data_IF_413001174047
#
_entry.id   IF_413001174047
#
_cell.length_a   1.000
_cell.length_b   1.000
_cell.length_c   1.000
_cell.angle_alpha   90.00
_cell.angle_beta   90.00
_cell.angle_gamma   90.00
#
_symmetry.space_group_name_H-M   'P 1'
#
loop_
_entity.id
_entity.type
_entity.pdbx_description
1 polymer ?
#
# COMPACT_ATOMS: atom_id res chain seq x y z
N UNK A 1 -10.87 5.07 12.78
CA UNK A 1 -9.67 4.63 12.94
C UNK A 1 -8.42 4.14 11.89
N UNK A 2 -7.62 3.95 12.25
CA UNK A 2 -6.40 4.04 11.28
C UNK A 2 -5.58 5.72 10.93
N UNK A 3 -5.17 4.83 9.44
CA UNK A 3 -4.64 6.22 9.12
C UNK A 3 -2.86 6.62 9.61
N UNK A 4 -2.39 7.73 8.57
CA UNK A 4 -0.77 7.73 9.31
C UNK A 4 -0.71 8.28 10.50
N UNK A 5 -1.74 9.16 10.93
CA UNK A 5 -1.30 9.64 12.39
C UNK A 5 -0.76 9.72 13.22
N UNK A 6 -0.22 7.91 13.62
CA UNK A 6 0.50 7.46 14.61
C UNK A 6 1.70 6.93 14.22
N UNK A 7 1.96 6.96 13.19
CA UNK A 7 2.77 5.75 12.30
C UNK A 7 3.18 4.74 12.25
N UNK A 8 1.63 3.93 12.92
CA UNK A 8 1.39 2.49 13.20
C UNK A 8 1.99 1.22 12.19
N UNK A 9 2.06 2.06 10.97
CA UNK A 9 2.48 0.89 9.96
C UNK A 9 3.75 0.19 10.41
N UNK A 10 4.63 0.81 11.22
CA UNK A 10 5.81 0.22 11.63
C UNK A 10 5.78 -1.05 12.92
N UNK A 11 4.33 -1.51 13.01
CA UNK A 11 3.97 -2.28 14.44
C UNK A 11 3.29 -3.10 13.65
N UNK A 12 2.70 -4.37 14.37
CA UNK A 12 1.79 -5.29 14.03
C UNK A 12 0.26 -4.50 14.44
N UNK A 13 -1.00 -5.00 13.78
CA UNK A 13 -0.56 -6.24 12.51
C UNK A 13 -0.06 -5.52 11.08
N UNK A 14 -0.41 -4.24 10.95
CA UNK A 14 0.13 -3.74 10.27
C UNK A 14 1.11 -3.37 9.18
N UNK A 15 2.53 -3.91 9.85
CA UNK A 15 3.68 -3.96 9.63
C UNK A 15 4.02 -5.25 8.94
N UNK A 16 2.72 -6.25 8.90
CA UNK A 16 3.30 -7.67 8.42
C UNK A 16 1.31 -8.08 7.92
N UNK A 17 0.38 -6.75 7.40
CA UNK A 17 -0.26 -7.12 6.63
C UNK A 17 -0.15 -7.62 5.12
N UNK A 18 -0.39 -8.45 3.93
CA UNK A 18 0.30 -8.44 2.63
C UNK A 18 0.13 -7.51 1.76
N UNK A 19 -0.80 -6.85 2.21
CA UNK A 19 -0.74 -5.43 1.19
C UNK A 19 0.04 -4.08 1.40
N UNK A 20 0.88 -4.99 2.88
CA UNK A 20 1.91 -4.03 3.08
C UNK A 20 3.59 -4.43 2.63
N UNK A 21 3.46 -5.69 1.99
CA UNK A 21 4.38 -6.36 1.27
C UNK A 21 5.92 -5.36 1.08
N UNK A 22 7.02 -5.55 1.42
CA UNK A 22 7.60 -4.99 1.18
C UNK A 22 8.44 -3.27 1.23
N UNK A 23 7.08 -2.73 2.36
CA UNK A 23 7.27 -2.05 2.74
C UNK A 23 7.94 -1.61 4.13
N UNK A 24 8.20 -3.13 4.53
CA UNK A 24 9.34 -2.87 5.77
C UNK A 24 10.74 -2.36 4.92
N UNK A 25 11.18 -2.77 3.62
CA UNK A 25 12.41 -2.54 2.80
C UNK A 25 11.93 -1.20 3.06
N UNK A 26 11.15 -0.22 2.51
CA UNK A 26 10.82 1.03 2.40
C UNK A 26 11.21 2.14 3.59
N UNK A 27 10.44 1.17 4.75
CA UNK A 27 10.67 2.19 5.95
C UNK A 27 12.17 2.13 6.23
N UNK A 28 12.65 0.70 6.34
CA UNK A 28 14.15 0.79 6.42
C UNK A 28 15.20 1.47 5.49
N UNK A 29 14.44 1.82 4.21
CA UNK A 29 15.67 3.12 3.64
C UNK A 29 15.46 4.14 4.19
N UNK A 30 13.90 4.57 4.75
CA UNK A 30 14.06 5.97 5.81
C UNK A 30 15.12 5.98 6.87
N UNK A 31 15.66 4.85 7.50
CA UNK A 31 16.07 4.94 8.82
C UNK A 31 17.57 5.78 9.05
N UNK A 32 18.43 6.16 7.89
CA UNK A 32 19.59 6.72 7.41
C UNK A 32 19.27 8.54 8.30
N UNK A 33 17.82 8.69 7.65
CA UNK A 33 16.93 9.75 7.72
C UNK A 33 16.54 10.38 9.03
N UNK A 34 15.97 9.05 9.33
CA UNK A 34 15.31 9.28 10.96
C UNK A 34 16.35 9.25 12.06
N UNK A 35 17.95 9.03 11.57
CA UNK A 35 18.75 7.91 12.79
C UNK A 35 19.27 9.81 12.78
N UNK A 36 19.35 10.25 11.30
CA UNK A 36 20.26 12.23 11.11
C UNK A 36 19.59 13.35 11.97
N UNK A 37 18.15 12.96 11.93
CA UNK A 37 17.30 13.80 12.80
C UNK A 37 16.74 13.63 13.64
N UNK A 38 17.11 12.54 14.54
CA UNK A 38 16.06 12.06 15.63
C UNK A 38 15.21 12.24 16.06
N UNK A 39 14.86 12.99 17.73
CA UNK A 39 13.99 13.10 17.95
C UNK A 39 12.99 14.61 17.27
N UNK A 40 13.47 15.16 16.17
CA UNK A 40 13.07 16.06 15.54
C UNK A 40 11.68 16.39 14.43
N UNK A 41 11.84 15.02 13.87
CA UNK A 41 11.15 14.31 12.83
C UNK A 41 10.71 12.99 13.89
N UNK A 42 9.16 13.08 13.85
CA UNK A 42 8.82 11.22 13.67
C UNK A 42 8.69 10.30 12.57
N UNK A 43 8.33 9.24 12.77
CA UNK A 43 8.27 8.30 12.08
C UNK A 43 6.93 8.37 11.24
N UNK A 44 5.86 8.80 11.88
CA UNK A 44 4.90 9.26 11.71
C UNK A 44 4.73 10.47 10.64
N UNK A 45 5.40 11.32 10.61
CA UNK A 45 5.64 12.63 9.64
C UNK A 45 6.76 11.91 8.60
N UNK A 46 7.63 11.19 8.89
CA UNK A 46 8.60 11.05 8.01
C UNK A 46 8.41 10.10 6.67
N UNK A 47 7.44 9.17 7.19
CA UNK A 47 6.48 8.34 6.31
C UNK A 47 5.85 9.24 5.02
N UNK A 48 5.20 10.05 5.55
CA UNK A 48 4.24 10.65 4.71
C UNK A 48 4.87 11.98 3.82
N UNK A 49 5.97 12.41 4.86
CA UNK A 49 6.57 13.61 4.29
C UNK A 49 7.75 12.86 2.82
N UNK A 50 8.17 11.80 3.11
CA UNK A 50 9.06 10.90 1.90
C UNK A 50 7.65 10.63 0.39
N UNK A 51 6.50 10.50 0.90
CA UNK A 51 5.71 10.18 -0.18
C UNK A 51 5.55 11.74 -0.90
N UNK A 52 5.46 13.08 -0.19
CA UNK A 52 4.76 14.31 -0.86
C UNK A 52 6.79 14.16 -1.64
N UNK A 53 7.55 13.94 -0.85
CA UNK A 53 8.82 14.65 -1.45
C UNK A 53 8.94 13.92 -3.00
N UNK A 54 9.26 12.60 -2.76
CA UNK A 54 8.72 12.05 -3.92
C UNK A 54 7.98 11.97 -5.03
N UNK A 55 6.53 12.44 -4.87
CA UNK A 55 6.18 13.38 -5.66
C UNK A 55 6.03 14.51 -6.12
N UNK A 56 6.83 15.43 -5.47
CA UNK A 56 7.61 16.32 -5.95
C UNK A 56 8.93 16.32 -6.78
N UNK A 57 9.39 15.58 -6.46
CA UNK A 57 10.64 14.71 -7.33
C UNK A 57 10.79 14.56 -8.33
N UNK A 58 9.40 13.83 -8.85
CA UNK A 58 8.80 13.60 -9.69
C UNK A 58 8.24 14.95 -11.09
N UNK A 59 8.37 15.50 -10.52
CA UNK A 59 7.44 16.93 -10.83
C UNK A 59 6.13 17.40 -10.85
N UNK A 60 5.53 16.41 -9.92
CA UNK A 60 4.33 17.20 -9.48
C UNK A 60 4.33 17.81 -8.42
N UNK A 61 3.49 18.96 -8.41
CA UNK A 61 3.66 19.79 -7.44
C UNK A 61 2.51 19.76 -6.48
N UNK A 62 2.78 19.10 -5.39
CA UNK A 62 1.99 18.60 -4.41
C UNK A 62 1.17 20.21 -3.70
N UNK A 63 -0.32 19.95 -3.17
CA UNK A 63 -0.61 21.23 -2.29
C UNK A 63 -0.07 21.64 -1.14
N UNK A 64 0.90 21.02 -0.37
CA UNK A 64 1.52 21.56 0.82
C UNK A 64 1.58 19.95 1.89
N UNK A 65 2.42 20.52 2.67
CA UNK A 65 2.06 19.49 3.76
C UNK A 65 2.47 19.83 5.29
N UNK A 66 1.71 19.31 6.19
CA UNK A 66 1.56 19.60 7.88
C UNK A 66 2.05 18.54 8.43
N UNK A 67 3.28 18.74 9.18
CA UNK A 67 3.66 18.15 10.19
C UNK A 67 3.32 18.09 11.22
N UNK A 68 3.57 17.72 12.73
CA UNK A 68 2.58 17.06 13.89
C UNK A 68 1.95 15.56 14.51
N UNK A 69 2.40 15.20 13.57
CA UNK A 69 1.99 13.71 14.34
C UNK A 69 3.37 12.95 15.17
N UNK A 70 2.69 12.67 16.54
CA UNK A 70 3.70 11.97 17.25
C UNK A 70 3.68 10.54 17.01
N UNK A 71 4.73 10.04 17.47
CA UNK A 71 5.27 8.70 17.34
C UNK A 71 4.15 7.94 19.07
N UNK A 72 4.36 7.04 18.47
CA UNK A 72 3.66 5.93 19.69
C UNK A 72 4.52 4.88 19.70
N UNK A 73 4.21 3.75 20.57
CA UNK A 73 5.30 3.07 20.85
C UNK A 73 4.73 1.80 21.10
N UNK A 74 3.29 1.51 21.08
CA UNK A 74 2.82 0.32 21.14
C UNK A 74 2.04 0.06 19.70
N UNK A 75 1.58 -0.93 19.25
CA UNK A 75 0.30 -1.61 18.29
C UNK A 75 -0.83 -0.93 18.62
N UNK A 76 -1.72 -0.06 18.39
CA UNK A 76 -3.16 0.05 18.33
C UNK A 76 -3.91 -1.09 18.57
N UNK A 77 -4.39 -1.44 19.65
CA UNK A 77 -5.12 -3.08 19.74
C UNK A 77 -6.37 -2.53 20.56
N UNK A 78 -7.37 -1.02 19.65
CA UNK A 78 -8.43 -0.53 19.74
C UNK A 78 -9.09 -0.36 18.85
N UNK A 79 -8.57 -1.13 17.04
CA UNK A 79 -9.26 -1.11 16.00
C UNK A 79 -9.26 -2.36 15.85
N UNK A 80 -10.61 -2.34 15.63
CA UNK A 80 -11.16 -3.34 14.58
C UNK A 80 -11.19 -3.76 13.50
N UNK A 81 -10.25 -4.32 12.76
CA UNK A 81 -9.81 -5.00 11.57
C UNK A 81 -10.79 -6.30 10.70
N UNK A 82 -11.38 -6.14 11.68
CA UNK A 82 -12.48 -7.72 11.15
C UNK A 82 -12.68 -8.72 12.27
N UNK A 83 -13.23 -9.57 11.87
CA UNK A 83 -13.49 -10.84 12.45
C UNK A 83 -12.78 -12.11 12.21
N UNK A 84 -12.28 -11.90 10.16
CA UNK A 84 -11.58 -12.87 9.81
C UNK A 84 -10.25 -13.47 10.67
N UNK A 85 -10.18 -15.18 10.30
CA UNK A 85 -9.43 -15.91 11.19
C UNK A 85 -7.98 -15.85 10.02
N UNK A 86 -8.25 -15.88 8.72
CA UNK A 86 -7.17 -15.51 7.81
C UNK A 86 -7.28 -14.70 7.21
N UNK A 87 -5.94 -14.12 6.49
CA UNK A 87 -5.31 -13.21 5.34
C UNK A 87 -6.01 -13.63 4.38
N UNK A 88 -6.19 -12.17 3.71
CA UNK A 88 -7.44 -12.06 2.22
C UNK A 88 -8.66 -12.90 2.08
N UNK A 89 -9.08 -12.98 3.42
CA UNK A 89 -10.61 -13.63 3.57
C UNK A 89 -11.27 -12.43 3.10
N UNK A 90 -12.39 -12.59 1.88
CA UNK A 90 -12.62 -12.01 1.21
C UNK A 90 -14.52 -11.17 1.86
N UNK A 91 -14.78 -9.73 1.61
CA UNK A 91 -16.40 -9.41 2.37
C UNK A 91 -17.09 -8.87 1.19
N UNK A 92 -18.34 -8.93 1.37
CA UNK A 92 -19.62 -8.98 0.04
C UNK A 92 -19.36 -7.54 0.26
N UNK A 93 -19.73 -6.85 -0.68
CA UNK A 93 -19.98 -5.01 -0.96
C UNK A 93 -20.95 -4.69 -0.11
N UNK A 94 -22.04 -5.26 -0.37
CA UNK A 94 -23.36 -4.88 0.38
C UNK A 94 -22.80 -5.35 2.11
N UNK A 95 -22.39 -5.47 2.99
CA UNK A 95 -21.49 -5.71 4.32
C UNK A 95 -20.66 -4.87 4.38
N UNK A 96 -20.01 -3.89 3.60
CA UNK A 96 -19.19 -2.68 3.47
C UNK A 96 -19.87 -1.08 3.60
N UNK A 97 -20.81 -1.21 2.49
CA UNK A 97 -21.64 -0.22 2.24
C UNK A 97 -22.35 -0.01 3.95
N UNK A 98 -22.07 1.55 4.28
CA UNK A 98 -22.50 1.98 5.49
C UNK A 98 -21.43 1.30 6.79
N UNK A 99 -20.57 0.42 6.88
CA UNK A 99 -19.83 -0.50 7.93
C UNK A 99 -18.79 0.62 8.25
N UNK A 100 -17.97 0.51 9.23
CA UNK A 100 -17.27 1.24 10.11
C UNK A 100 -15.39 0.39 9.05
N UNK A 101 -15.74 -1.09 8.04
CA UNK A 101 -14.85 -1.59 7.46
C UNK A 101 -14.22 -1.03 6.22
N UNK A 102 -13.52 -0.63 5.44
CA UNK A 102 -13.07 0.22 4.50
C UNK A 102 -12.09 -1.03 3.54
N UNK A 103 -11.93 -1.98 3.71
CA UNK A 103 -11.25 -3.07 3.14
C UNK A 103 -12.30 -3.88 2.39
N UNK A 104 -12.15 -4.85 1.53
CA UNK A 104 -12.42 -6.09 0.69
C UNK A 104 -12.13 -7.63 1.47
N UNK A 105 -10.86 -7.11 2.03
CA UNK A 105 -10.72 -8.03 2.35
C UNK A 105 -9.38 -7.96 3.73
N UNK A 106 -9.44 -8.83 4.80
CA UNK A 106 -8.37 -8.91 6.06
C UNK A 106 -6.90 -8.89 5.42
N UNK A 107 -6.23 -7.59 5.49
CA UNK A 107 -4.92 -7.30 5.41
C UNK A 107 -4.87 -6.67 4.32
N UNK A 108 -5.91 -6.06 3.39
CA UNK A 108 -5.87 -5.19 1.94
C UNK A 108 -6.05 -3.86 2.66
N UNK A 109 -5.67 -1.86 2.10
CA UNK A 109 -5.93 -1.27 2.24
C UNK A 109 -6.90 -1.01 1.60
N UNK A 110 -7.82 -1.29 0.73
CA UNK A 110 -8.52 -1.10 -0.12
C UNK A 110 -9.58 -2.20 -0.67
N UNK A 111 -8.97 -2.42 -1.74
CA UNK A 111 -9.67 -3.95 -3.01
C UNK A 111 -9.00 -4.47 -3.36
N UNK A 112 -9.39 -5.77 -4.01
CA UNK A 112 -8.45 -6.59 -4.14
C UNK A 112 -8.01 -6.27 -6.12
N UNK A 113 -6.83 -6.01 -5.90
CA UNK A 113 -6.44 -5.85 -7.60
C UNK A 113 -6.74 -6.61 -8.65
N UNK A 114 -7.07 -7.78 -8.36
CA UNK A 114 -7.26 -8.74 -9.46
C UNK A 114 -8.68 -8.53 -9.44
N UNK A 115 -9.60 -8.37 -8.96
CA UNK A 115 -11.22 -7.53 -8.76
C UNK A 115 -11.56 -8.95 -7.66
N UNK A 116 -12.77 -8.43 -7.13
CA UNK A 116 -13.41 -9.02 -6.03
C UNK A 116 -13.59 -10.93 -6.07
N UNK A 117 -12.83 -11.58 -5.14
CA UNK A 117 -12.44 -12.68 -5.17
C UNK A 117 -11.59 -13.34 -6.78
N UNK A 118 -10.97 -12.27 -6.70
CA UNK A 118 -9.64 -12.60 -7.57
C UNK A 118 -10.53 -13.12 -9.40
N UNK A 119 -11.26 -12.15 -9.63
CA UNK A 119 -12.71 -12.46 -10.99
C UNK A 119 -11.94 -11.79 -12.28
N UNK A 120 -11.43 -11.16 -12.08
CA UNK A 120 -10.62 -10.60 -13.25
C UNK A 120 -11.52 -9.82 -14.07
N UNK A 121 -12.78 -9.57 -13.54
CA UNK A 121 -13.61 -8.60 -14.22
C UNK A 121 -13.92 -7.22 -13.88
N UNK A 122 -12.98 -6.10 -14.25
CA UNK A 122 -12.92 -4.61 -14.27
C UNK A 122 -14.20 -3.94 -13.82
N UNK A 123 -15.02 -4.60 -14.26
CA UNK A 123 -16.92 -3.62 -14.12
C UNK A 123 -17.40 -4.35 -12.36
N UNK A 124 -17.08 -5.73 -12.14
CA UNK A 124 -17.45 -6.41 -10.72
C UNK A 124 -16.24 -5.26 -9.30
N UNK A 125 -15.84 -4.84 -10.09
CA UNK A 125 -14.55 -4.61 -8.92
C UNK A 125 -15.16 -2.65 -8.64
N UNK A 126 -15.37 -2.10 -9.53
CA UNK A 126 -15.93 -0.66 -9.18
C UNK A 126 -17.25 -0.51 -8.30
N UNK A 127 -18.43 -1.30 -7.84
CA UNK A 127 -18.74 -0.88 -7.05
C UNK A 127 -18.33 -0.65 -5.28
N UNK A 128 -16.75 -2.07 -5.06
CA UNK A 128 -16.42 -2.42 -4.07
C UNK A 128 -15.24 -1.33 -4.03
N UNK A 129 -14.36 -0.81 -5.11
CA UNK A 129 -13.74 0.63 -4.93
C UNK A 129 -15.11 1.85 -3.94
N UNK A 130 -15.77 2.19 -5.00
CA UNK A 130 -16.63 3.02 -4.10
C UNK A 130 -17.28 2.97 -2.95
N UNK A 131 -17.60 1.64 -2.43
CA UNK A 131 -17.91 1.30 -0.87
C UNK A 131 -16.52 1.63 -0.58
N UNK A 132 -15.36 1.10 -0.48
CA UNK A 132 -14.08 0.96 0.36
C UNK A 132 -13.54 2.56 0.46
N UNK A 133 -13.43 3.22 -0.52
CA UNK A 133 -12.69 4.91 -0.67
C UNK A 133 -14.35 5.90 -0.04
N UNK A 134 -15.35 5.75 -0.61
CA UNK A 134 -16.56 6.07 0.28
C UNK A 134 -16.46 6.26 2.17
N UNK A 135 -16.40 5.01 1.87
CA UNK A 135 -15.57 4.58 3.98
C UNK A 135 -14.58 5.17 4.64
N UNK A 136 -13.82 5.76 3.94
CA UNK A 136 -12.33 6.09 3.80
C UNK A 136 -12.44 7.81 3.45
N UNK A 137 -13.81 8.41 3.27
CA UNK A 137 -13.94 9.41 3.19
C UNK A 137 -13.70 10.26 1.97
N UNK A 138 -13.58 9.60 0.58
CA UNK A 138 -13.17 10.36 -0.80
C UNK A 138 -14.54 9.87 -1.35
N UNK A 139 -15.06 11.01 -2.37
CA UNK A 139 -15.92 10.67 -3.49
C UNK A 139 -15.70 10.09 -4.95
N UNK A 140 -16.05 10.58 -5.74
CA UNK A 140 -15.64 9.53 -6.81
C UNK A 140 -14.65 10.03 -7.73
N UNK A 141 -14.74 11.72 -7.21
CA UNK A 141 -13.75 12.69 -8.39
C UNK A 141 -12.30 12.14 -7.52
N UNK A 142 -12.24 12.11 -6.20
CA UNK A 142 -11.19 12.02 -5.39
C UNK A 142 -10.89 10.80 -5.95
N UNK A 143 -11.55 9.68 -5.53
CA UNK A 143 -10.98 8.00 -5.89
C UNK A 143 -10.55 8.02 -7.16
N UNK A 144 -11.15 8.92 -8.71
CA UNK A 144 -10.11 8.43 -10.02
C UNK A 144 -9.04 9.30 -9.80
N UNK A 145 -8.64 10.54 -9.17
CA UNK A 145 -7.67 11.56 -9.01
C UNK A 145 -6.85 10.44 -8.25
N UNK A 146 -7.10 9.56 -6.89
CA UNK A 146 -5.98 9.14 -6.80
C UNK A 146 -5.27 8.00 -7.04
N UNK A 147 -6.12 6.74 -7.53
CA UNK A 147 -5.67 6.03 -8.07
C UNK A 147 -4.95 6.49 -9.41
N UNK A 148 -5.59 7.05 -10.35
CA UNK A 148 -4.59 7.58 -11.32
C UNK A 148 -3.63 8.15 -11.20
N UNK A 149 -3.24 9.03 -10.25
CA UNK A 149 -2.41 9.83 -9.89
C UNK A 149 -1.51 9.05 -9.17
N UNK A 150 -1.63 8.20 -8.57
CA UNK A 150 -0.96 7.27 -7.68
C UNK A 150 -0.31 6.12 -8.78
N UNK A 151 -0.75 5.61 -9.80
CA UNK A 151 -0.61 4.62 -10.50
C UNK A 151 0.54 5.10 -11.55
N UNK A 152 0.22 6.64 -11.98
CA UNK A 152 1.05 7.56 -12.69
C UNK A 152 2.95 7.55 -12.81
N UNK A 153 3.22 6.66 -11.21
CA UNK A 153 4.60 6.65 -10.56
C UNK A 153 4.50 5.07 -10.33
N UNK A 154 5.88 4.44 -10.88
CA UNK A 154 6.34 2.95 -10.71
C UNK A 154 5.92 2.15 -11.28
N UNK A 155 5.64 0.94 -10.39
CA UNK A 155 5.10 -0.41 -11.08
C UNK A 155 5.18 -1.23 -9.80
N UNK A 156 3.79 -2.41 -9.95
CA UNK A 156 3.66 -3.56 -8.79
C UNK A 156 5.33 -4.72 -9.67
N UNK A 157 5.34 -6.00 -8.17
CA UNK A 157 6.18 -6.93 -8.58
C UNK A 157 6.02 -8.20 -8.66
N UNK A 158 6.26 -9.11 -9.81
CA UNK A 158 5.47 -10.16 -9.59
C UNK A 158 6.29 -10.86 -10.24
N UNK A 159 7.99 -11.32 -10.31
CA UNK A 159 8.50 -11.89 -10.87
C UNK A 159 8.64 -13.38 -11.21
N UNK A 160 8.07 -13.92 -10.08
CA UNK A 160 7.88 -15.11 -9.90
C UNK A 160 6.46 -15.76 -9.11
N UNK A 161 5.88 -17.06 -8.94
CA UNK A 161 5.32 -17.26 -8.29
C UNK A 161 5.00 -17.18 -6.66
N UNK A 162 4.02 -16.62 -5.94
CA UNK A 162 4.76 -15.88 -4.64
C UNK A 162 4.84 -17.45 -3.44
N UNK A 163 5.27 -19.03 -3.91
CA UNK A 163 5.52 -19.42 -3.28
C UNK A 163 7.54 -19.44 -2.57
N UNK A 164 7.58 -18.70 -3.52
CA UNK A 164 9.24 -18.23 -3.44
C UNK A 164 9.01 -17.16 -2.37
N UNK A 165 8.28 -16.64 -1.56
CA UNK A 165 8.45 -15.28 -0.89
C UNK A 165 7.40 -16.19 0.66
N UNK A 166 8.11 -15.70 1.87
CA UNK A 166 8.73 -16.42 3.21
C UNK A 166 7.64 -15.87 3.96
N UNK A 167 7.46 -16.02 5.22
CA UNK A 167 6.79 -15.30 6.51
C UNK A 167 6.98 -14.01 6.31
N UNK A 168 5.99 -13.03 6.97
CA UNK A 168 5.65 -11.43 6.85
C UNK A 168 7.09 -11.00 8.30
N UNK A 169 7.00 -9.82 8.51
CA UNK A 169 8.01 -9.64 9.30
C UNK A 169 7.52 -10.20 10.75
N UNK A 170 6.56 -10.56 11.26
CA UNK A 170 6.12 -11.01 12.43
C UNK A 170 6.47 -12.36 12.77
N UNK A 171 6.28 -13.35 11.51
CA UNK A 171 6.34 -14.50 11.52
C UNK A 171 7.56 -15.07 10.85
N UNK A 172 9.04 -13.84 10.69
CA UNK A 172 10.37 -13.94 10.48
C UNK A 172 11.19 -14.29 10.68
N UNK A 173 11.97 -15.26 11.08
CA UNK A 173 13.37 -15.55 12.08
C UNK A 173 13.98 -14.43 11.86
N UNK A 174 14.73 -14.55 13.19
CA UNK A 174 15.10 -12.79 14.23
C UNK A 174 16.58 -12.64 13.36
N UNK A 175 16.98 -13.52 12.79
CA UNK A 175 18.59 -13.60 11.78
C UNK A 175 17.82 -12.30 10.57
N UNK A 176 16.70 -12.03 10.52
CA UNK A 176 16.28 -11.37 9.44
C UNK A 176 16.18 -9.82 9.92
N UNK A 177 15.99 -9.56 10.89
CA UNK A 177 16.41 -8.39 11.72
C UNK A 177 14.75 -7.27 11.46
N UNK A 178 14.19 -7.89 11.56
CA UNK A 178 12.18 -6.98 11.37
C UNK A 178 12.40 -7.09 9.99
N UNK A 179 12.92 -7.63 9.00
CA UNK A 179 12.74 -7.80 7.80
C UNK A 179 11.29 -8.91 7.01
N UNK A 180 10.41 -8.94 6.39
CA UNK A 180 9.76 -10.37 6.35
C UNK A 180 9.96 -10.32 4.84
N UNK A 181 8.84 -11.53 4.37
CA UNK A 181 9.35 -11.74 2.88
C UNK A 181 10.13 -11.81 2.45
N UNK A 182 10.93 -12.93 2.62
CA UNK A 182 12.43 -13.07 2.40
C UNK A 182 12.29 -13.92 0.73
N UNK A 183 12.35 -13.52 -0.02
CA UNK A 183 12.25 -13.89 -1.61
C UNK A 183 13.29 -15.19 -1.87
N UNK A 184 13.20 -16.00 -1.97
CA UNK A 184 14.06 -17.25 -2.27
C UNK A 184 14.41 -17.94 -3.90
N UNK A 185 13.37 -16.70 -5.33
CA UNK A 185 13.33 -16.75 -6.37
C UNK A 185 14.55 -15.46 -6.70
N UNK A 186 16.18 -16.04 -7.25
CA UNK A 186 16.71 -15.99 -8.16
C UNK A 186 17.67 -14.92 -6.85
N UNK A 187 17.54 -13.66 -7.40
CA UNK A 187 18.42 -12.17 -6.29
C UNK A 187 17.47 -12.41 -5.03
N UNK A 188 16.21 -12.71 -5.07
CA UNK A 188 15.30 -12.06 -4.42
C UNK A 188 14.99 -10.60 -4.36
N UNK A 189 15.69 -9.42 -4.92
CA UNK A 189 15.44 -7.90 -5.21
C UNK A 189 15.68 -7.96 -6.75
N UNK A 190 14.98 -6.80 -6.66
CA UNK A 190 15.76 -6.16 -8.13
C UNK A 190 14.85 -6.23 -9.42
N UNK A 191 14.85 -6.68 -10.06
CA UNK A 191 14.25 -7.54 -11.13
C UNK A 191 13.81 -8.95 -10.68
N UNK A 192 13.94 -9.38 -9.92
CA UNK A 192 13.75 -10.96 -9.03
C UNK A 192 12.57 -10.33 -8.16
N UNK A 193 12.06 -9.25 -7.97
CA UNK A 193 11.34 -8.69 -6.73
C UNK A 193 9.78 -9.55 -6.78
N UNK A 194 9.11 -9.74 -5.71
CA UNK A 194 7.49 -10.32 -5.70
C UNK A 194 7.34 -9.47 -4.24
N UNK A 195 6.23 -8.79 -4.86
CA UNK A 195 5.66 -8.19 -3.66
C UNK A 195 3.93 -8.07 -3.88
N UNK A 196 3.15 -8.08 -4.80
CA UNK A 196 2.06 -7.94 -4.82
C UNK A 196 1.34 -9.23 -5.86
N UNK A 197 2.56 -9.79 -6.27
CA UNK A 197 2.33 -11.20 -7.41
C UNK A 197 1.76 -10.68 -8.82
N UNK A 198 1.50 -9.26 -9.16
CA UNK A 198 1.27 -8.64 -10.45
C UNK A 198 2.49 -8.21 -11.38
N UNK A 199 2.46 -7.75 -12.13
CA UNK A 199 3.49 -7.16 -13.06
C UNK A 199 3.40 -6.31 -14.00
N UNK A 200 2.88 -5.11 -12.99
CA UNK A 200 2.53 -3.96 -14.52
C UNK A 200 3.15 -2.66 -14.23
N UNK A 201 3.59 -2.18 -15.70
CA UNK A 201 4.23 -0.59 -15.09
C UNK A 201 3.11 0.22 -16.20
N UNK A 202 2.28 1.12 -15.25
CA UNK A 202 1.04 1.90 -16.67
C UNK A 202 1.78 2.88 -17.08
N UNK A 203 3.09 3.59 -16.99
CA UNK A 203 3.25 5.05 -17.60
C UNK A 203 4.95 4.13 -18.30
N UNK A 204 4.94 4.94 -19.55
CA UNK A 204 6.40 4.48 -19.84
C UNK A 204 7.56 6.05 -19.09
N UNK A 205 7.10 6.32 -18.79
CA UNK A 205 7.50 7.57 -17.41
C UNK A 205 7.50 6.98 -16.27
N UNK A 206 7.77 5.82 -15.51
CA UNK A 206 7.35 5.59 -14.42
C UNK A 206 7.63 6.33 -13.17
N UNK A 207 8.92 7.33 -13.62
CA UNK A 207 9.28 8.39 -12.48
C UNK A 207 9.12 9.61 -12.94
N UNK A 208 8.50 10.04 -13.55
CA UNK A 208 8.12 11.28 -13.35
C UNK A 208 6.49 11.49 -14.36
N UNK A 209 6.33 12.49 -13.27
CA UNK A 209 4.40 12.89 -13.30
C UNK A 209 4.12 13.32 -14.79
N UNK A 210 3.19 12.26 -15.71
CA UNK A 210 2.59 12.16 -16.99
C UNK A 210 1.18 12.03 -16.54
N UNK A 211 0.50 12.37 -17.78
CA UNK A 211 -1.03 11.57 -18.28
C UNK A 211 -1.26 10.38 -18.79
N UNK A 212 -0.09 9.56 -19.07
CA UNK A 212 0.39 8.44 -19.65
C UNK A 212 -0.71 7.41 -19.08
N UNK A 213 -0.97 7.13 -17.71
CA UNK A 213 -1.75 6.53 -17.27
C UNK A 213 -3.00 6.37 -18.01
N UNK A 214 -3.86 7.42 -17.89
CA UNK A 214 -5.35 7.58 -18.91
C UNK A 214 -4.89 7.66 -20.12
N UNK A 215 -3.72 8.22 -20.86
CA UNK A 215 -4.07 7.73 -22.72
C UNK A 215 -3.34 6.52 -22.68
N UNK A 216 -2.84 5.54 -21.76
CA UNK A 216 -2.75 4.17 -22.21
C UNK A 216 -4.31 3.61 -21.44
N UNK A 217 -5.03 3.99 -20.77
CA UNK A 217 -6.42 3.38 -20.44
C UNK A 217 -7.38 3.38 -21.52
N UNK A 218 -7.10 4.64 -21.88
CA UNK A 218 -8.33 4.98 -22.90
C UNK A 218 -7.91 4.56 -24.45
N UNK A 219 -6.68 4.92 -24.66
CA UNK A 219 -6.06 4.52 -26.12
C UNK A 219 -6.26 3.02 -26.80
N UNK A 220 -5.87 2.16 -25.70
CA UNK A 220 -5.38 0.77 -26.10
C UNK A 220 -6.79 -0.11 -25.65
N UNK A 221 -7.24 -1.24 -26.53
CA UNK A 221 -7.73 -2.29 -26.28
C UNK A 221 -7.60 -3.30 -24.61
N UNK A 222 -7.80 -3.96 -23.92
CA UNK A 222 -7.86 -4.43 -22.95
C UNK A 222 -8.30 -5.84 -22.82
#
# INVERSE_FOLDING_TARGET
>A
RGGAGRGQQRFAPLNSWPDNASLDKARRLLWPVKQKYGQKISWADLFILAGNIALESSGFRTFGFGAGREDVWEPDNDVNWGDEKEWLAHRNSEALAGSNLAATEMGLIYVNPEGPQASGDPRSAAPFIRATFGNMAMDDEEIVALIAGGHTLGKTHGAAPADHVQADPEGAPIEQMGFGWANSYGTGVGKDAITSGLEVIWSQTPTQWSNYFFENLFKYEW
#
